data_IF_244560080074
#
_entry.id   IF_244560080074
#
_cell.length_a   1.000
_cell.length_b   1.000
_cell.length_c   1.000
_cell.angle_alpha   90.00
_cell.angle_beta   90.00
_cell.angle_gamma   90.00
#
_symmetry.space_group_name_H-M   'P 1'
#
loop_
_entity.id
_entity.type
_entity.pdbx_description
1 polymer ?
#
# COMPACT_ATOMS: atom_id res chain seq x y z
N UNK A 1 18.62 2.46 17.69
CA UNK A 1 18.80 2.31 16.25
C UNK A 1 20.26 2.40 16.10
N UNK A 2 20.80 1.24 15.41
CA UNK A 2 22.20 0.91 15.29
C UNK A 2 22.63 1.38 14.03
N UNK A 3 24.01 1.66 13.86
CA UNK A 3 24.44 2.19 12.75
C UNK A 3 24.47 1.38 11.78
N UNK A 4 24.29 0.06 12.03
CA UNK A 4 23.94 -0.78 10.64
C UNK A 4 22.71 -0.82 10.27
N UNK A 5 21.51 -0.14 11.31
CA UNK A 5 20.19 -0.40 10.92
C UNK A 5 19.72 0.67 9.49
N UNK A 6 20.58 1.98 9.66
CA UNK A 6 20.56 3.05 9.25
C UNK A 6 21.18 2.86 7.53
N UNK A 7 22.44 1.85 7.28
CA UNK A 7 23.06 2.14 5.90
C UNK A 7 22.17 0.79 5.70
N UNK A 8 21.43 0.04 6.36
CA UNK A 8 20.56 -0.92 5.16
C UNK A 8 19.12 -0.12 5.08
N UNK A 9 18.97 0.67 5.60
CA UNK A 9 17.55 1.22 4.80
C UNK A 9 17.83 2.41 3.75
N UNK A 10 19.14 2.97 3.86
CA UNK A 10 19.74 3.83 2.86
C UNK A 10 19.85 2.92 1.45
N UNK A 11 19.77 1.67 1.30
CA UNK A 11 19.84 0.99 0.35
C UNK A 11 18.51 -0.02 0.15
N UNK A 12 17.35 0.12 0.26
CA UNK A 12 15.90 0.07 0.32
C UNK A 12 15.75 0.65 -1.05
N UNK A 13 15.07 0.54 -2.22
CA UNK A 13 14.49 1.13 -3.37
C UNK A 13 13.66 2.22 -2.72
N UNK A 14 13.86 3.60 -3.69
CA UNK A 14 13.08 5.21 -3.51
C UNK A 14 11.50 4.59 -2.67
N UNK A 15 10.76 3.52 -3.91
CA UNK A 15 9.56 3.66 -3.74
C UNK A 15 9.52 2.88 -2.17
N UNK A 16 10.31 2.56 -1.31
CA UNK A 16 10.10 1.62 -0.58
C UNK A 16 10.23 2.93 0.65
N UNK A 17 11.51 3.75 0.44
CA UNK A 17 11.89 4.39 1.71
C UNK A 17 10.79 5.59 1.81
N UNK A 18 10.05 6.06 0.66
CA UNK A 18 9.76 6.70 0.72
C UNK A 18 8.44 7.30 0.77
N UNK A 19 7.67 5.67 0.70
CA UNK A 19 6.35 5.50 1.96
C UNK A 19 5.88 6.39 2.83
N UNK A 20 4.36 6.62 2.16
CA UNK A 20 4.00 7.63 3.80
C UNK A 20 3.71 6.80 5.06
N UNK A 21 4.48 7.33 6.18
CA UNK A 21 3.87 7.46 7.40
C UNK A 21 3.09 7.63 8.08
N UNK A 22 2.17 8.54 7.58
CA UNK A 22 1.25 9.15 8.11
C UNK A 22 0.03 9.68 7.54
N UNK A 23 -1.27 9.77 8.04
CA UNK A 23 -2.62 10.23 6.83
C UNK A 23 -2.03 11.21 6.03
N UNK A 24 -1.28 12.10 7.00
CA UNK A 24 -1.03 13.66 6.59
C UNK A 24 -0.15 13.32 5.64
N UNK A 25 1.21 12.68 5.57
CA UNK A 25 2.17 12.79 4.45
C UNK A 25 1.46 11.81 2.85
N UNK A 26 0.07 11.24 2.97
CA UNK A 26 -0.58 10.30 2.18
C UNK A 26 -0.82 11.04 0.98
N UNK A 27 -0.43 10.70 -0.20
CA UNK A 27 -1.29 11.38 -1.30
C UNK A 27 -2.18 11.13 -2.15
N UNK A 28 -2.99 11.72 -2.94
CA UNK A 28 -4.05 11.24 -2.98
C UNK A 28 -5.21 11.17 -2.64
N UNK A 29 -6.46 9.88 -2.90
CA UNK A 29 -7.38 9.32 -2.02
C UNK A 29 -8.07 10.25 -1.09
N UNK A 30 -8.34 11.46 -1.57
CA UNK A 30 -8.72 12.55 -0.60
C UNK A 30 -10.42 12.24 -0.02
N UNK A 31 -10.86 11.24 -0.93
CA UNK A 31 -12.18 11.03 -0.58
C UNK A 31 -12.20 9.88 0.39
N UNK A 32 -10.99 9.18 0.54
CA UNK A 32 -10.51 8.07 1.68
C UNK A 32 -10.14 8.74 3.09
N UNK A 33 -8.81 9.42 2.72
CA UNK A 33 -7.96 9.83 3.42
C UNK A 33 -7.92 11.82 3.68
N UNK A 34 -8.54 12.15 2.96
CA UNK A 34 -8.32 13.40 3.61
C UNK A 34 -8.80 14.08 4.16
N UNK A 35 -9.13 15.04 5.10
CA UNK A 35 -9.81 15.91 6.31
C UNK A 35 -10.86 15.69 6.66
N UNK A 36 -11.66 15.54 5.39
CA UNK A 36 -13.09 14.62 5.29
C UNK A 36 -13.42 13.53 5.08
N UNK A 37 -12.38 12.80 4.58
CA UNK A 37 -12.25 11.24 4.18
C UNK A 37 -12.99 10.26 5.41
N UNK A 38 -13.47 9.52 4.66
CA UNK A 38 -14.65 8.60 5.42
C UNK A 38 -13.36 7.63 6.23
N UNK A 39 -12.22 6.72 5.74
CA UNK A 39 -11.44 6.44 6.39
C UNK A 39 -10.73 7.10 7.69
N UNK A 40 -10.33 8.33 6.94
CA UNK A 40 -9.79 9.43 8.26
C UNK A 40 -10.38 9.22 9.43
N UNK A 41 -12.01 8.99 9.37
CA UNK A 41 -12.81 9.48 10.78
C UNK A 41 -12.84 8.21 11.25
N UNK A 42 -12.95 6.89 10.46
CA UNK A 42 -12.95 5.66 11.17
C UNK A 42 -11.85 5.32 11.92
N UNK A 43 -10.61 5.21 11.51
CA UNK A 43 -9.23 5.74 12.00
C UNK A 43 -8.85 6.22 13.07
N UNK A 44 -9.54 7.61 13.16
CA UNK A 44 -9.02 8.62 14.40
C UNK A 44 -9.94 8.60 15.42
N UNK A 45 -11.15 8.08 15.02
CA UNK A 45 -11.96 7.58 15.57
C UNK A 45 -11.77 5.86 16.42
N UNK A 46 -10.48 5.34 16.35
CA UNK A 46 -9.91 3.76 17.05
C UNK A 46 -10.95 2.22 16.67
N UNK A 47 -11.59 2.56 15.69
CA UNK A 47 -12.95 1.86 15.34
C UNK A 47 -12.68 0.89 13.75
N UNK A 48 -11.45 1.10 13.49
CA UNK A 48 -11.25 0.04 12.21
C UNK A 48 -11.68 -1.21 12.46
N UNK A 49 -12.25 -1.84 11.34
CA UNK A 49 -13.06 -2.75 10.97
C UNK A 49 -12.30 -3.50 9.02
N UNK A 50 -12.55 -5.10 9.25
CA UNK A 50 -12.44 -5.45 7.98
C UNK A 50 -12.60 -4.74 7.14
N UNK A 51 -12.13 -4.64 5.76
CA UNK A 51 -11.88 -3.98 4.64
C UNK A 51 -11.50 -4.62 3.63
N UNK A 52 -12.10 -4.27 2.53
CA UNK A 52 -11.47 -4.51 1.12
C UNK A 52 -11.05 -4.01 0.45
N UNK A 53 -9.40 -3.09 0.30
CA UNK A 53 -8.82 -2.03 -0.87
C UNK A 53 -8.49 -2.73 -2.26
N UNK A 54 -9.24 -1.97 -3.12
CA UNK A 54 -9.30 -2.50 -4.38
C UNK A 54 -9.42 -1.20 -5.41
N UNK A 55 -8.75 -1.23 -6.44
CA UNK A 55 -7.87 -0.68 -7.50
C UNK A 55 -6.98 -0.55 -8.15
N UNK A 56 -6.40 0.30 -9.33
CA UNK A 56 -5.26 0.09 -10.30
C UNK A 56 -4.04 -0.02 -8.86
N UNK A 57 -2.66 -0.32 -8.97
CA UNK A 57 -1.52 -1.21 -8.83
C UNK A 57 -0.88 0.55 -8.03
N UNK A 58 0.04 0.96 -7.18
CA UNK A 58 0.41 1.94 -6.98
C UNK A 58 -0.32 3.22 -6.35
N UNK A 59 -1.35 3.03 -5.83
CA UNK A 59 -2.63 3.83 -5.44
C UNK A 59 -2.11 4.04 -3.80
N UNK A 60 -1.58 3.49 -3.19
CA UNK A 60 -1.31 3.11 -2.09
C UNK A 60 -2.28 2.21 -1.27
N UNK A 61 -2.51 1.19 -1.00
CA UNK A 61 -3.58 0.36 -0.44
C UNK A 61 -2.87 -0.32 0.43
N UNK A 62 -1.44 -0.73 0.21
CA UNK A 62 -0.60 -1.60 1.21
C UNK A 62 0.34 -0.45 1.96
N UNK A 63 0.56 0.59 1.67
CA UNK A 63 0.97 1.96 2.30
C UNK A 63 0.04 2.20 3.40
N UNK A 64 -1.55 2.48 3.09
CA UNK A 64 -2.56 2.63 3.97
C UNK A 64 -2.99 1.69 4.93
N UNK A 65 -2.68 0.71 5.08
CA UNK A 65 -2.63 -0.46 5.53
C UNK A 65 -1.70 -0.67 6.82
N UNK A 66 -0.47 -0.16 6.34
CA UNK A 66 0.39 -0.09 7.58
C UNK A 66 0.66 1.00 8.43
N UNK A 67 0.25 2.04 7.96
CA UNK A 67 -0.37 3.44 8.58
C UNK A 67 -1.70 3.20 9.68
N UNK A 68 -2.68 2.04 9.33
CA UNK A 68 -3.94 1.51 10.15
C UNK A 68 -3.27 0.91 11.16
N UNK A 69 -2.26 -0.10 10.61
CA UNK A 69 -1.77 -1.12 11.67
C UNK A 69 -1.24 -0.35 12.70
N UNK A 70 -0.19 1.01 12.31
CA UNK A 70 0.24 1.68 13.35
C UNK A 70 0.06 2.29 14.31
N UNK A 71 -1.14 3.14 14.05
CA UNK A 71 -2.15 4.12 14.79
C UNK A 71 -3.20 3.47 15.81
N UNK A 72 -3.54 2.04 15.02
CA UNK A 72 -4.42 1.48 15.69
C UNK A 72 -3.26 0.32 17.22
N UNK A 73 -2.27 0.39 16.95
CA UNK A 73 -1.24 -0.29 17.69
C UNK A 73 -1.45 -2.09 17.30
N UNK A 74 -2.11 -2.00 16.35
CA UNK A 74 -2.06 -3.76 15.31
C UNK A 74 -1.00 -3.89 15.54
N UNK A 75 -0.84 -5.68 15.77
CA UNK A 75 0.17 -6.32 15.08
C UNK A 75 -0.17 -6.51 13.83
N UNK A 76 0.74 -5.82 12.41
CA UNK A 76 0.69 -6.22 11.40
C UNK A 76 1.34 -7.20 10.77
N UNK A 77 0.81 -8.26 9.94
CA UNK A 77 0.99 -9.15 9.48
C UNK A 77 1.03 -9.43 7.96
N UNK A 78 1.61 -9.27 6.98
CA UNK A 78 1.49 -9.46 5.64
C UNK A 78 1.34 -10.85 5.41
N UNK A 79 0.40 -11.15 4.30
CA UNK A 79 0.29 -12.63 3.56
C UNK A 79 -0.52 -11.98 1.84
N UNK A 80 0.81 -12.85 1.22
CA UNK A 80 0.64 -12.46 0.12
C UNK A 80 -0.07 -13.52 -0.95
N UNK A 81 -1.71 -13.70 -1.40
CA UNK A 81 -2.45 -14.52 -1.87
C UNK A 81 -1.80 -15.52 -2.55
N UNK A 82 -0.91 -15.22 -3.39
CA UNK A 82 -0.37 -16.09 -5.08
C UNK A 82 0.55 -17.09 -4.10
N UNK A 83 0.97 -17.13 -3.19
CA UNK A 83 1.80 -17.84 -2.69
C UNK A 83 1.81 -18.48 -1.40
N UNK A 84 0.50 -17.83 -0.62
CA UNK A 84 0.19 -18.32 0.63
C UNK A 84 -0.89 -19.92 0.40
N UNK A 85 -0.91 -20.48 1.21
CA UNK A 85 -1.76 -21.65 1.75
C UNK A 85 -2.37 -21.54 3.18
N UNK A 86 -3.35 -22.75 3.12
CA UNK A 86 -4.56 -22.61 3.88
C UNK A 86 -3.59 -23.00 5.55
N UNK A 87 -2.79 -23.47 5.71
CA UNK A 87 -1.72 -23.46 6.75
C UNK A 87 -1.26 -22.28 7.04
N UNK A 88 -0.48 -21.34 6.32
CA UNK A 88 -0.34 -20.39 6.72
C UNK A 88 -1.47 -19.02 7.02
N UNK A 89 -2.90 -18.85 6.54
CA UNK A 89 -3.83 -18.55 7.82
C UNK A 89 -3.50 -19.09 9.33
N UNK A 90 -3.95 -20.45 8.88
CA UNK A 90 -4.13 -20.68 10.03
C UNK A 90 -3.24 -20.55 11.32
N UNK A 91 -1.26 -20.49 10.96
CA UNK A 91 -0.60 -19.92 11.72
C UNK A 91 -0.75 -18.71 11.82
N UNK A 92 -1.00 -17.30 11.60
CA UNK A 92 -1.36 -16.23 11.82
C UNK A 92 -2.64 -16.46 12.43
N UNK A 93 -3.60 -17.06 12.17
CA UNK A 93 -4.69 -17.20 12.92
C UNK A 93 -4.59 -17.78 14.58
N UNK A 94 -3.80 -18.92 14.91
CA UNK A 94 -3.04 -19.29 16.19
C UNK A 94 -2.18 -18.05 16.71
N UNK A 95 -1.36 -17.77 16.01
CA UNK A 95 -0.53 -16.55 16.70
C UNK A 95 -1.81 -15.44 17.02
N UNK A 96 -2.10 -15.00 16.23
CA UNK A 96 -3.31 -13.59 16.54
C UNK A 96 -4.21 -14.28 18.00
N UNK A 97 -4.99 -15.24 18.08
CA UNK A 97 -5.41 -15.95 19.11
C UNK A 97 -4.65 -15.80 20.41
N UNK A 98 -3.40 -16.36 20.25
CA UNK A 98 -2.73 -16.29 21.52
C UNK A 98 -2.05 -15.01 21.86
N UNK A 99 -1.74 -13.94 20.74
CA UNK A 99 -1.33 -12.71 21.17
C UNK A 99 -2.71 -11.76 21.88
N UNK A 100 -3.69 -11.94 21.05
CA UNK A 100 -5.13 -10.85 21.88
C UNK A 100 -5.35 -11.66 23.02
N UNK A 101 -5.09 -13.03 24.05
CA UNK A 101 -5.54 -13.90 25.19
C UNK A 101 -4.18 -13.31 25.61
N UNK A 102 -3.14 -12.93 25.53
CA UNK A 102 -1.99 -12.72 26.52
C UNK A 102 -1.74 -11.42 26.57
N UNK A 103 -2.01 -10.47 26.21
CA UNK A 103 -1.87 -9.07 25.65
C UNK A 103 -2.89 -8.21 25.64
N UNK A 104 -3.94 -8.61 24.89
CA UNK A 104 -5.30 -8.09 23.73
C UNK A 104 -4.85 -6.77 23.14
N UNK A 105 -3.94 -7.48 22.31
CA UNK A 105 -3.47 -6.78 20.79
C UNK A 105 -3.87 -7.82 19.97
N UNK A 106 -4.59 -6.85 18.93
CA UNK A 106 -5.43 -7.43 17.83
C UNK A 106 -4.01 -7.21 16.55
N UNK A 107 -4.31 -8.55 15.95
CA UNK A 107 -3.62 -8.63 14.77
C UNK A 107 -4.19 -8.01 12.90
N UNK A 108 -3.80 -7.02 12.57
CA UNK A 108 -4.18 -6.93 11.06
C UNK A 108 -3.50 -7.62 10.24
N UNK A 109 -4.44 -8.43 9.88
CA UNK A 109 -4.03 -9.14 8.23
C UNK A 109 -4.16 -8.65 7.35
N UNK A 110 -2.97 -7.92 6.62
CA UNK A 110 -3.13 -7.48 5.24
C UNK A 110 -2.50 -8.58 4.25
N UNK A 111 -4.41 -8.92 3.42
CA UNK A 111 -3.49 -10.39 2.02
C UNK A 111 -3.86 -9.50 0.99
N UNK A 112 -2.42 -9.72 0.52
CA UNK A 112 -2.07 -9.16 -0.68
C UNK A 112 -3.04 -9.60 -2.11
N UNK A 113 -3.59 -9.01 -2.86
CA UNK A 113 -3.81 -10.04 -4.28
C UNK A 113 -5.24 -11.23 -3.88
N UNK A 114 -5.94 -10.54 -2.80
CA UNK A 114 -6.89 -11.37 -2.32
C UNK A 114 -8.16 -12.27 -3.26
N UNK A 115 -8.25 -11.79 -4.18
CA UNK A 115 -8.74 -12.40 -5.29
C UNK A 115 -7.84 -13.72 -5.85
N UNK A 116 -6.98 -14.13 -5.66
CA UNK A 116 -6.20 -15.25 -6.35
C UNK A 116 -6.56 -16.46 -4.61
N UNK A 117 -7.34 -15.94 -3.97
CA UNK A 117 -7.49 -17.15 -2.81
C UNK A 117 -8.93 -17.73 -3.59
N UNK A 118 -8.50 -19.26 -3.51
CA UNK A 118 -10.09 -19.40 -3.77
C UNK A 118 -10.67 -19.63 -2.63
N UNK A 119 -12.57 -20.65 -2.99
CA UNK A 119 -13.30 -20.26 -2.24
C UNK A 119 -12.50 -20.95 -0.20
N UNK A 120 -12.32 -22.27 -0.30
CA UNK A 120 -11.68 -22.98 1.12
C UNK A 120 -10.99 -22.00 1.52
N UNK A 121 -10.30 -21.05 0.87
CA UNK A 121 -9.44 -20.22 1.86
C UNK A 121 -9.80 -19.20 2.16
N UNK A 122 -10.84 -18.64 1.11
CA UNK A 122 -11.23 -17.18 1.87
C UNK A 122 -12.67 -17.49 2.60
N UNK A 123 -13.46 -18.89 3.05
CA UNK A 123 -13.92 -19.32 3.66
C UNK A 123 -13.43 -19.64 5.29
N UNK A 124 -11.63 -20.25 5.01
CA UNK A 124 -10.73 -20.35 6.53
C UNK A 124 -10.59 -18.89 7.06
N UNK A 125 -10.74 -18.12 6.75
CA UNK A 125 -10.63 -16.80 7.08
C UNK A 125 -12.36 -16.15 8.04
N UNK A 126 -12.94 -16.70 7.54
CA UNK A 126 -14.48 -15.95 8.43
C UNK A 126 -14.41 -16.25 9.64
N UNK A 127 -14.46 -17.38 10.34
CA UNK A 127 -14.04 -17.77 11.88
C UNK A 127 -13.65 -16.38 12.48
N UNK A 128 -11.94 -16.49 12.39
CA UNK A 128 -11.42 -15.05 13.01
C UNK A 128 -11.95 -13.89 12.66
N UNK A 129 -12.61 -13.22 11.39
CA UNK A 129 -13.14 -11.95 11.23
C UNK A 129 -14.18 -11.75 12.20
N UNK A 130 -15.17 -12.89 12.23
CA UNK A 130 -16.69 -13.06 13.52
C UNK A 130 -15.91 -13.17 14.82
N UNK A 131 -14.79 -13.20 14.92
CA UNK A 131 -13.89 -13.35 16.34
C UNK A 131 -13.53 -12.12 16.80
N UNK A 132 -13.13 -11.56 15.97
CA UNK A 132 -12.43 -10.18 16.21
C UNK A 132 -10.84 -10.31 16.45
N UNK A 133 -10.63 -11.38 16.38
CA UNK A 133 -9.47 -11.60 16.26
C UNK A 133 -8.09 -11.17 15.35
N UNK A 134 -8.11 -11.31 14.35
CA UNK A 134 -7.63 -11.10 13.19
C UNK A 134 -8.90 -9.59 12.53
N UNK A 135 -8.21 -8.29 12.23
CA UNK A 135 -8.59 -7.33 11.39
C UNK A 135 -8.09 -7.52 10.03
N UNK A 136 -9.08 -7.54 9.07
CA UNK A 136 -8.60 -8.05 7.60
C UNK A 136 -8.48 -6.76 7.02
N UNK A 137 -7.53 -6.93 6.35
CA UNK A 137 -7.65 -5.59 5.07
C UNK A 137 -7.26 -6.90 3.70
N UNK A 138 -8.28 -6.94 3.17
CA UNK A 138 -7.63 -7.62 1.76
C UNK A 138 -7.64 -6.60 0.77
N UNK A 139 -6.78 -6.60 -0.33
CA UNK A 139 -6.08 -6.22 -1.37
C UNK A 139 -6.41 -6.41 -2.87
N UNK A 140 -6.86 -6.13 -3.47
CA UNK A 140 -7.06 -6.50 -5.06
C UNK A 140 -6.99 -4.96 -6.27
N UNK A 141 -6.55 -5.56 -7.14
CA UNK A 141 -6.47 -4.89 -8.47
C UNK A 141 -7.83 -4.89 -9.22
N UNK A 142 -9.04 -5.76 -8.97
CA UNK A 142 -10.13 -6.08 -9.77
C UNK A 142 -10.85 -6.00 -8.70
N UNK A 143 -12.24 -5.70 -9.39
CA UNK A 143 -13.72 -5.68 -8.37
C UNK A 143 -13.85 -6.84 -7.78
N UNK A 144 -14.14 -6.59 -6.52
CA UNK A 144 -14.26 -7.39 -5.36
C UNK A 144 -15.61 -8.13 -5.29
N UNK A 145 -16.46 -7.40 -6.13
CA UNK A 145 -18.04 -8.13 -5.91
C UNK A 145 -18.04 -9.06 -7.44
N UNK A 146 -17.05 -9.40 -8.06
CA UNK A 146 -17.21 -10.55 -8.82
C UNK A 146 -15.89 -11.62 -8.25
N UNK A 147 -14.91 -11.83 -7.67
CA UNK A 147 -14.42 -12.43 -7.47
C UNK A 147 -14.10 -12.67 -5.75
N UNK A 148 -14.84 -12.31 -5.35
CA UNK A 148 -14.85 -12.62 -3.51
C UNK A 148 -16.12 -13.13 -3.24
N UNK A 149 -16.26 -14.10 -2.14
CA UNK A 149 -17.44 -15.17 -1.74
C UNK A 149 -18.47 -13.68 -1.08
N UNK A 150 -19.70 -13.90 -0.96
CA UNK A 150 -20.53 -13.36 -0.50
C UNK A 150 -20.09 -12.97 1.08
N UNK A 151 -20.19 -14.70 1.81
CA UNK A 151 -19.47 -14.43 3.39
C UNK A 151 -18.96 -13.39 3.55
N UNK A 152 -17.57 -13.37 2.90
CA UNK A 152 -16.32 -12.79 2.97
C UNK A 152 -16.67 -11.32 2.70
N UNK A 153 -17.39 -10.83 1.78
CA UNK A 153 -17.80 -9.32 1.21
C UNK A 153 -19.26 -8.76 2.28
N UNK A 154 -19.86 -9.73 2.74
CA UNK A 154 -20.88 -9.26 4.10
C UNK A 154 -19.95 -8.70 5.15
N UNK A 155 -18.68 -9.42 5.91
CA UNK A 155 -17.77 -8.84 6.74
C UNK A 155 -17.05 -7.44 6.47
N UNK A 156 -17.21 -7.34 5.62
CA UNK A 156 -15.99 -6.39 5.05
C UNK A 156 -16.28 -4.92 4.26
N UNK A 157 -16.31 -3.91 4.35
CA UNK A 157 -16.31 -2.56 4.05
C UNK A 157 -15.20 -2.25 2.46
N UNK A 158 -15.88 -2.05 1.47
CA UNK A 158 -15.24 -2.31 0.48
C UNK A 158 -14.90 -1.00 -0.14
N UNK A 159 -13.62 -0.27 -0.34
CA UNK A 159 -13.28 1.04 -0.40
C UNK A 159 -12.23 0.73 -1.84
N UNK A 160 -12.59 1.61 -2.64
CA UNK A 160 -12.27 1.86 -4.24
C UNK A 160 -11.18 3.04 -4.07
N UNK A 161 -9.54 2.75 -4.17
CA UNK A 161 -8.47 3.59 -4.68
C UNK A 161 -8.11 3.60 -5.89
N UNK A 162 -8.52 4.98 -6.18
CA UNK A 162 -8.23 5.81 -7.67
C UNK A 162 -7.13 5.93 -7.45
N UNK A 163 -7.04 5.95 -9.34
CA UNK A 163 -5.57 6.06 -9.88
C UNK A 163 -4.94 7.70 -9.52
N UNK A 164 -4.08 7.64 -9.18
CA UNK A 164 -3.17 9.16 -8.97
C UNK A 164 -3.74 10.07 -9.85
N UNK A 165 -3.87 11.41 -9.87
CA UNK A 165 -3.65 12.28 -10.34
C UNK A 165 -2.35 12.83 -10.72
N UNK A 166 -1.79 13.25 -11.98
CA UNK A 166 -0.63 13.45 -12.37
C UNK A 166 0.06 15.03 -11.54
N UNK A 167 -0.96 15.24 -10.55
CA UNK A 167 -0.58 16.35 -9.46
C UNK A 167 -0.08 15.94 -8.57
N UNK A 168 -0.77 14.95 -7.81
CA UNK A 168 -0.64 13.80 -6.61
C UNK A 168 1.02 13.36 -7.13
N UNK A 169 0.80 12.83 -8.06
CA UNK A 169 2.72 11.69 -8.74
C UNK A 169 4.07 13.07 -8.61
N UNK A 170 3.37 14.02 -9.34
CA UNK A 170 4.13 15.74 -9.71
C UNK A 170 4.90 16.10 -8.01
N UNK A 171 4.21 15.99 -7.14
CA UNK A 171 4.17 16.34 -5.36
C UNK A 171 5.39 15.50 -4.77
N UNK A 172 4.92 13.80 -5.15
CA UNK A 172 5.31 12.90 -4.95
C UNK A 172 6.81 13.00 -5.41
N UNK A 173 6.92 13.01 -6.64
CA UNK A 173 8.24 13.25 -7.22
C UNK A 173 8.99 14.40 -6.65
N UNK A 174 8.73 15.40 -6.74
CA UNK A 174 9.02 16.83 -6.27
C UNK A 174 9.58 16.53 -4.42
N UNK A 175 8.60 15.83 -3.87
CA UNK A 175 9.24 15.65 -2.31
C UNK A 175 10.89 15.18 -2.08
N UNK A 176 10.61 14.05 -3.08
CA UNK A 176 12.06 12.76 -3.05
C UNK A 176 12.92 13.33 -3.77
N UNK A 177 12.78 14.31 -4.83
CA UNK A 177 13.96 15.29 -5.51
C UNK A 177 14.81 16.07 -4.40
N UNK A 178 13.62 16.49 -3.64
CA UNK A 178 14.37 17.80 -2.86
C UNK A 178 14.76 16.99 -1.63
N UNK A 179 14.33 16.00 -1.00
CA UNK A 179 14.96 15.45 -0.05
C UNK A 179 16.07 14.59 -0.20
N UNK A 180 16.52 14.24 -1.28
CA UNK A 180 17.14 13.57 -1.88
C UNK A 180 18.48 14.34 -2.34
N UNK A 181 18.25 15.35 -3.14
CA UNK A 181 18.83 16.62 -3.49
C UNK A 181 19.36 16.24 -4.99
N UNK A 182 18.52 15.44 -5.56
CA UNK A 182 19.28 15.04 -6.91
C UNK A 182 19.14 16.09 -8.30
N UNK A 183 18.33 17.32 -8.21
CA UNK A 183 18.61 18.53 -8.97
C UNK A 183 17.91 18.25 -9.90
N UNK A 184 16.93 17.09 -10.28
CA UNK A 184 16.44 16.57 -11.59
C UNK A 184 15.36 17.79 -11.61
N UNK A 185 15.41 18.52 -13.10
CA UNK A 185 14.34 19.74 -14.01
C UNK A 185 12.55 19.16 -13.61
N UNK A 186 11.98 20.27 -13.34
CA UNK A 186 10.96 20.07 -13.33
C UNK A 186 9.72 19.51 -14.80
N UNK A 187 10.43 19.83 -15.14
CA UNK A 187 10.28 19.40 -16.68
C UNK A 187 10.42 18.17 -16.57
N UNK A 188 11.33 17.03 -16.33
CA UNK A 188 11.37 15.86 -16.39
C UNK A 188 10.57 15.31 -15.21
N UNK A 189 10.31 15.88 -14.48
CA UNK A 189 9.53 15.63 -13.27
C UNK A 189 7.97 15.19 -13.59
N UNK A 190 7.79 16.40 -14.63
CA UNK A 190 6.30 16.45 -14.84
C UNK A 190 6.12 15.69 -15.82
N UNK A 191 7.05 15.40 -17.10
CA UNK A 191 6.97 14.14 -18.22
C UNK A 191 6.66 13.02 -17.15
N UNK A 192 7.30 12.74 -16.42
CA UNK A 192 7.25 11.02 -15.87
C UNK A 192 5.69 11.33 -14.93
N UNK A 193 4.81 12.69 -14.28
CA UNK A 193 4.11 12.28 -13.93
C UNK A 193 3.44 12.36 -15.02
N UNK A 194 3.33 13.15 -16.34
CA UNK A 194 2.12 12.52 -17.42
C UNK A 194 2.01 10.84 -17.96
N UNK A 195 3.25 10.48 -17.69
CA UNK A 195 3.32 9.53 -19.12
C UNK A 195 2.80 8.00 -17.94
N UNK A 196 2.63 8.71 -16.88
CA UNK A 196 2.51 7.21 -15.53
C UNK A 196 0.75 7.61 -14.93
N UNK A 197 0.14 6.86 -15.67
CA UNK A 197 -1.40 6.78 -15.44
C UNK A 197 -1.51 6.24 -13.65
N UNK A 198 -1.38 6.75 -12.68
CA UNK A 198 -1.27 6.72 -11.35
C UNK A 198 -0.70 6.06 -10.67
N UNK A 199 0.11 5.31 -10.99
CA UNK A 199 0.95 4.47 -10.54
C UNK A 199 2.57 4.90 -9.89
N UNK A 200 2.29 5.29 -8.45
CA UNK A 200 3.13 6.20 -7.85
C UNK A 200 4.39 5.04 -7.70
N UNK A 201 4.27 3.73 -7.65
CA UNK A 201 5.97 2.69 -7.19
C UNK A 201 6.60 3.20 -8.64
N UNK A 202 5.45 3.36 -9.89
CA UNK A 202 6.20 3.06 -11.12
C UNK A 202 7.12 4.71 -10.94
N UNK A 203 6.37 5.96 -10.79
CA UNK A 203 6.94 7.19 -11.11
C UNK A 203 8.17 7.26 -10.20
N UNK A 204 8.03 6.99 -8.80
CA UNK A 204 9.40 6.50 -8.31
C UNK A 204 10.74 5.71 -8.71
N UNK A 205 10.24 4.20 -9.65
CA UNK A 205 11.28 3.65 -9.80
C UNK A 205 11.65 3.98 -10.89
N UNK A 206 11.29 5.19 -12.13
CA UNK A 206 11.82 5.46 -12.91
C UNK A 206 12.62 6.87 -12.24
N UNK A 207 11.92 7.73 -11.53
CA UNK A 207 13.20 8.95 -10.87
C UNK A 207 14.01 8.10 -10.54
N UNK A 208 14.31 7.12 -9.38
CA UNK A 208 15.47 6.31 -9.15
C UNK A 208 16.48 5.76 -10.07
N UNK A 209 15.74 5.15 -11.38
CA UNK A 209 16.30 5.00 -12.56
C UNK A 209 17.35 5.71 -12.80
N UNK A 210 17.22 6.90 -13.28
CA UNK A 210 16.79 8.13 -13.95
C UNK A 210 18.55 8.84 -12.88
N UNK A 211 18.36 8.74 -11.56
CA UNK A 211 19.14 9.16 -10.87
C UNK A 211 20.53 8.12 -10.52
N UNK A 212 19.96 6.81 -10.86
CA UNK A 212 21.21 5.53 -9.86
C UNK A 212 22.28 5.97 -11.56
N UNK A 213 21.71 6.59 -12.85
CA UNK A 213 22.63 6.32 -13.69
C UNK A 213 23.88 7.59 -13.88
N UNK A 214 23.94 8.44 -12.61
CA UNK A 214 24.94 9.57 -12.38
C UNK A 214 25.21 10.57 -13.72
N UNK A 215 24.62 10.71 -14.68
CA UNK A 215 24.20 11.43 -15.82
C UNK A 215 23.41 12.53 -15.59
N UNK A 216 23.55 13.44 -15.71
CA UNK A 216 22.38 14.63 -16.23
C UNK A 216 21.26 14.12 -17.29
N UNK A 217 20.74 14.01 -16.96
CA UNK A 217 19.42 13.82 -18.82
C UNK A 217 18.82 15.08 -18.90
N UNK A 218 19.22 14.79 -20.17
CA UNK A 218 18.34 15.96 -20.63
C UNK A 218 16.49 15.42 -20.81
N UNK A 219 15.44 16.35 -21.14
CA UNK A 219 14.31 15.98 -21.13
C UNK A 219 13.95 14.71 -22.23
N UNK A 220 14.78 15.15 -23.63
CA UNK A 220 14.72 14.62 -24.33
C UNK A 220 15.06 12.64 -24.60
N UNK A 221 16.44 12.78 -23.36
CA UNK A 221 17.03 11.44 -23.35
C UNK A 221 15.59 10.53 -22.26
N UNK A 222 15.26 11.12 -21.77
CA UNK A 222 14.50 10.85 -20.70
C UNK A 222 13.11 9.90 -21.75
N UNK A 223 12.78 10.80 -22.49
CA UNK A 223 11.99 10.17 -23.39
C UNK A 223 12.03 9.63 -24.00
N UNK A 224 13.27 9.15 -24.64
CA UNK A 224 13.88 8.27 -25.73
C UNK A 224 14.14 7.21 -24.44
N UNK A 225 14.50 7.17 -23.51
CA UNK A 225 14.62 5.73 -22.91
C UNK A 225 13.55 5.33 -22.11
N UNK A 226 12.16 5.80 -21.89
CA UNK A 226 10.43 5.83 -21.67
C UNK A 226 10.03 5.15 -22.66
N UNK A 227 10.02 5.80 -24.12
CA UNK A 227 9.32 5.32 -25.49
C UNK A 227 9.75 4.25 -25.29
N UNK A 228 11.25 3.83 -25.46
CA UNK A 228 11.85 2.33 -25.72
C UNK A 228 10.90 1.23 -24.81
N UNK A 229 9.97 1.40 -24.11
CA UNK A 229 9.26 0.46 -23.60
C UNK A 229 7.89 0.29 -24.18
N UNK A 230 7.57 0.40 -24.57
CA UNK A 230 6.15 0.43 -25.65
C UNK A 230 6.04 -0.94 -26.41
#
# INVERSE_FOLDING_TARGET
>A
MNLFDEVYEDKKPLAFRYRPKSLDDFYGQKRLVGENGILRKIIERGNFMNAIFWGAPGTGKTTLAEIIADKMNYHYEYLNAIKASVTDIKNISDKAHSSFHTNGQQTLLFLDEIHRFNKLQQDSLLEDLENGNIILIGATTENPYYNLNNALLSRCMAFEFKKLSEDDLLKILRNINEKENFGISDDILGYISEIIEGDARQAINILELITNVGVEFTLEEVKEILNTKK
#
